data_IF_119530011917
#
_entry.id   IF_119530011917
#
_cell.length_a   1.000
_cell.length_b   1.000
_cell.length_c   1.000
_cell.angle_alpha   90.00
_cell.angle_beta   90.00
_cell.angle_gamma   90.00
#
_symmetry.space_group_name_H-M   'P 1'
#
loop_
_entity.id
_entity.type
_entity.pdbx_description
1 polymer ?
#
# COMPACT_ATOMS: atom_id res chain seq x y z
N UNK A 1 12.48 17.83 -21.44
CA UNK A 1 13.03 17.68 -22.41
C UNK A 1 11.93 17.22 -23.36
N UNK A 2 11.93 17.96 -24.59
CA UNK A 2 10.68 18.25 -25.63
C UNK A 2 10.73 16.48 -26.31
N UNK A 3 8.99 16.43 -26.88
CA UNK A 3 8.98 14.85 -27.27
C UNK A 3 8.92 13.83 -27.64
N UNK A 4 8.60 13.15 -26.14
CA UNK A 4 8.05 12.04 -26.22
C UNK A 4 6.86 11.85 -25.53
N UNK A 5 6.04 12.29 -27.13
CA UNK A 5 4.30 11.84 -27.42
C UNK A 5 4.69 10.37 -27.55
N UNK A 6 4.96 9.41 -26.73
CA UNK A 6 4.56 8.07 -26.60
C UNK A 6 2.90 8.34 -26.46
N UNK A 7 1.86 7.39 -27.32
CA UNK A 7 0.55 7.56 -26.58
C UNK A 7 0.71 6.75 -25.30
N UNK A 8 1.03 6.78 -24.61
CA UNK A 8 0.88 6.35 -22.88
C UNK A 8 -1.09 6.76 -23.13
N UNK A 9 -1.43 5.62 -23.11
CA UNK A 9 -3.19 5.94 -22.39
C UNK A 9 -2.73 6.56 -21.17
N UNK A 10 -3.56 7.83 -21.24
CA UNK A 10 -2.77 9.13 -20.29
C UNK A 10 -3.87 8.75 -18.80
N UNK A 11 -3.04 7.72 -18.30
CA UNK A 11 -3.67 6.71 -16.96
C UNK A 11 -4.18 8.20 -15.89
N UNK A 12 -3.62 9.07 -15.98
CA UNK A 12 -3.92 10.33 -15.01
C UNK A 12 -5.23 10.97 -15.69
N UNK A 13 -5.77 11.17 -16.78
CA UNK A 13 -7.20 11.57 -17.34
C UNK A 13 -8.45 10.95 -16.70
N UNK A 14 -8.55 9.66 -16.65
CA UNK A 14 -9.14 8.74 -16.22
C UNK A 14 -8.97 8.51 -14.20
N UNK A 15 -7.39 8.50 -13.81
CA UNK A 15 -7.28 8.15 -12.41
C UNK A 15 -6.77 9.05 -11.60
N UNK A 16 -7.27 10.32 -12.07
CA UNK A 16 -6.55 11.39 -11.53
C UNK A 16 -7.43 11.44 -9.46
N UNK A 17 -8.05 11.15 -10.00
CA UNK A 17 -9.00 11.35 -8.69
C UNK A 17 -8.54 10.26 -7.45
N UNK A 18 -8.20 9.48 -8.20
CA UNK A 18 -7.47 8.10 -7.09
C UNK A 18 -6.33 8.32 -6.56
N UNK A 19 -6.00 9.63 -6.84
CA UNK A 19 -4.60 9.89 -6.62
C UNK A 19 -5.02 11.61 -5.96
N UNK A 20 -5.82 11.70 -5.65
CA UNK A 20 -5.93 12.97 -4.78
C UNK A 20 -6.96 12.37 -3.89
N UNK A 21 -7.74 11.65 -3.77
CA UNK A 21 -8.35 10.84 -2.34
C UNK A 21 -7.22 9.96 -2.02
N UNK A 22 -6.11 9.77 -2.46
CA UNK A 22 -4.89 8.55 -1.90
C UNK A 22 -5.72 7.11 -2.01
N UNK A 23 -6.43 6.67 -2.79
CA UNK A 23 -6.76 5.48 -2.85
C UNK A 23 -6.28 4.72 -4.19
N UNK A 24 -5.21 5.65 -4.93
CA UNK A 24 -4.65 4.93 -6.46
C UNK A 24 -3.97 3.06 -5.95
N UNK A 25 -3.48 3.31 -4.97
CA UNK A 25 -3.13 2.24 -4.23
C UNK A 25 -3.57 0.73 -4.19
N UNK A 26 -5.19 1.34 -4.26
CA UNK A 26 -6.16 -0.37 -4.16
C UNK A 26 -7.27 -0.12 -5.64
N UNK A 27 -7.45 1.12 -6.12
CA UNK A 27 -8.09 1.49 -7.58
C UNK A 27 -7.12 1.38 -8.69
N UNK A 28 -7.45 0.08 -9.72
CA UNK A 28 -6.43 0.50 -10.23
C UNK A 28 -5.36 1.01 -10.84
N UNK A 29 -4.48 -0.28 -9.42
CA UNK A 29 -2.94 0.15 -9.33
C UNK A 29 -2.29 -0.50 -9.99
N UNK A 30 -2.66 -1.35 -11.25
CA UNK A 30 -1.22 -1.00 -13.03
C UNK A 30 -1.42 0.45 -13.57
N UNK A 31 -2.60 0.99 -13.23
CA UNK A 31 -2.46 2.02 -14.31
C UNK A 31 -2.97 3.73 -13.41
N UNK A 32 -1.57 3.59 -12.39
CA UNK A 32 -1.03 4.79 -11.59
C UNK A 32 -1.02 6.28 -12.60
N UNK A 33 -1.28 7.30 -12.30
CA UNK A 33 -1.36 8.69 -12.84
C UNK A 33 0.13 8.78 -12.60
N UNK A 34 0.53 8.78 -11.24
CA UNK A 34 1.88 8.94 -10.02
C UNK A 34 1.91 8.06 -9.70
N UNK A 35 2.77 7.03 -9.91
CA UNK A 35 3.43 5.75 -9.33
C UNK A 35 3.66 6.31 -7.96
N UNK A 36 4.75 6.75 -7.83
CA UNK A 36 5.29 7.19 -6.27
C UNK A 36 4.34 7.95 -5.13
N UNK A 37 3.44 7.98 -5.50
CA UNK A 37 2.29 8.71 -4.78
C UNK A 37 1.40 7.44 -3.76
N UNK A 38 1.51 5.91 -4.57
CA UNK A 38 1.13 4.82 -3.69
C UNK A 38 1.44 4.87 -2.65
N UNK A 39 2.89 5.46 -1.98
CA UNK A 39 3.91 5.03 -0.47
C UNK A 39 2.55 6.17 0.39
N UNK A 40 2.07 7.28 -0.67
CA UNK A 40 1.39 8.43 0.28
C UNK A 40 0.26 8.36 0.53
N UNK A 41 -0.38 7.41 0.08
CA UNK A 41 -1.34 6.86 0.06
C UNK A 41 -1.72 5.45 1.19
N UNK A 42 -0.53 4.89 1.20
CA UNK A 42 -0.33 3.64 2.22
C UNK A 42 -0.35 4.35 3.64
N UNK A 43 0.22 5.58 3.47
CA UNK A 43 0.81 6.53 4.50
C UNK A 43 -0.73 6.98 5.36
N UNK A 44 -1.49 7.73 4.39
CA UNK A 44 -2.74 8.34 5.37
C UNK A 44 -3.69 7.27 5.51
N UNK A 45 -4.09 5.63 4.91
CA UNK A 45 -4.38 4.42 5.34
C UNK A 45 -4.27 4.01 6.88
N UNK A 46 -2.50 4.20 7.31
CA UNK A 46 -2.33 3.71 7.91
C UNK A 46 -2.29 4.47 9.23
N UNK A 47 -2.22 5.99 8.92
CA UNK A 47 -2.68 7.06 9.88
C UNK A 47 -4.07 6.98 10.35
N UNK A 48 -5.16 6.39 9.39
CA UNK A 48 -6.58 6.15 9.84
C UNK A 48 -6.90 4.99 10.45
N UNK A 49 -6.09 4.36 10.49
CA UNK A 49 -5.81 2.47 11.33
C UNK A 49 -5.35 2.86 12.69
N UNK A 50 -4.37 3.51 12.53
CA UNK A 50 -3.37 4.25 13.98
C UNK A 50 -4.50 3.94 14.96
N UNK A 51 -5.54 4.44 14.82
CA UNK A 51 -6.25 4.23 16.76
C UNK A 51 -6.79 2.81 16.84
N UNK A 52 -6.63 2.12 16.19
CA UNK A 52 -6.85 0.65 17.01
C UNK A 52 -5.76 0.63 17.50
N UNK A 53 -4.70 0.56 17.15
CA UNK A 53 -3.70 0.19 18.05
C UNK A 53 -3.64 1.32 19.38
N UNK A 54 -3.43 2.65 19.15
CA UNK A 54 -3.31 3.57 20.25
C UNK A 54 -4.38 3.97 20.88
N UNK A 55 -5.59 3.17 20.68
CA UNK A 55 -6.60 3.63 21.91
C UNK A 55 -6.47 2.77 22.97
N UNK A 56 -6.69 1.37 22.40
CA UNK A 56 -6.36 -0.15 23.57
C UNK A 56 -4.81 0.36 24.25
N UNK A 57 -3.88 1.11 23.86
CA UNK A 57 -3.01 1.31 23.84
C UNK A 57 -2.69 2.29 25.13
N UNK A 58 -3.45 3.44 24.99
CA UNK A 58 -3.63 4.23 26.05
C UNK A 58 -4.57 3.90 27.15
N UNK A 59 -5.80 2.89 26.84
CA UNK A 59 -6.40 2.65 27.80
C UNK A 59 -5.80 1.20 28.82
N UNK A 60 -5.66 0.40 28.33
CA UNK A 60 -4.94 -0.69 28.80
C UNK A 60 -3.69 -1.30 28.26
N UNK A 61 -2.16 -1.00 28.53
CA UNK A 61 -1.22 -1.74 27.68
C UNK A 61 -1.12 -2.88 27.50
N UNK A 62 -1.51 -3.76 28.24
CA UNK A 62 -1.46 -5.49 27.56
C UNK A 62 -2.37 -5.45 26.62
N UNK A 63 -3.45 -5.08 26.52
CA UNK A 63 -4.40 -4.70 25.22
C UNK A 63 -3.83 -4.52 24.37
N UNK A 64 -3.51 -3.31 24.07
CA UNK A 64 -2.81 -2.65 23.20
C UNK A 64 -1.32 -3.49 22.86
N UNK A 65 -0.64 -3.94 23.42
CA UNK A 65 0.47 -4.78 22.83
C UNK A 65 -0.37 -5.94 22.68
N UNK A 66 -1.33 -6.85 23.01
CA UNK A 66 -1.47 -8.14 21.98
C UNK A 66 -2.35 -7.35 20.87
N UNK A 67 -3.12 -6.42 20.51
CA UNK A 67 -3.79 -6.33 19.30
C UNK A 67 -2.29 -6.35 18.45
N UNK A 68 -1.09 -5.00 18.86
CA UNK A 68 -0.21 -5.09 17.89
C UNK A 68 0.22 -6.25 17.76
N UNK A 69 0.75 -7.15 18.35
CA UNK A 69 1.33 -8.55 18.22
C UNK A 69 0.14 -9.40 16.72
N UNK A 70 -1.13 -9.23 17.48
CA UNK A 70 -1.96 -9.69 16.59
C UNK A 70 -2.17 -9.45 15.06
N UNK A 71 -2.03 -8.42 15.01
CA UNK A 71 -1.80 -7.45 13.58
C UNK A 71 -0.39 -7.85 13.38
N UNK A 72 0.59 -7.85 13.78
CA UNK A 72 2.07 -8.10 13.25
C UNK A 72 1.76 -9.41 12.66
N UNK A 73 1.68 -10.11 13.50
CA UNK A 73 1.53 -11.90 12.82
C UNK A 73 0.11 -11.98 11.54
N UNK A 74 -0.63 -11.57 11.84
CA UNK A 74 -1.55 -11.31 10.58
C UNK A 74 -1.12 -10.71 9.49
N UNK A 75 -0.48 -9.17 9.36
CA UNK A 75 0.61 -9.00 8.42
C UNK A 75 1.33 -10.01 7.40
N UNK A 76 2.03 -10.28 8.63
CA UNK A 76 3.36 -11.10 8.28
C UNK A 76 2.78 -12.84 7.39
N UNK A 77 1.86 -12.80 8.13
CA UNK A 77 0.90 -14.06 7.35
C UNK A 77 0.44 -14.02 6.00
N UNK A 78 -0.25 -12.79 5.95
CA UNK A 78 -0.87 -12.51 4.83
C UNK A 78 0.50 -12.18 3.73
N UNK A 79 1.46 -11.70 3.96
CA UNK A 79 2.63 -11.85 2.83
C UNK A 79 3.20 -12.56 2.70
N UNK A 80 3.43 -13.79 3.79
CA UNK A 80 3.56 -14.84 2.93
C UNK A 80 2.04 -15.80 2.28
N UNK A 81 1.76 -15.69 2.99
CA UNK A 81 0.31 -16.26 2.05
C UNK A 81 0.54 -15.67 0.19
N UNK A 82 0.85 -14.44 0.33
CA UNK A 82 0.61 -13.64 -1.04
C UNK A 82 1.87 -14.08 -1.77
N UNK A 83 3.75 -14.27 -1.03
CA UNK A 83 4.24 -14.99 -2.15
C UNK A 83 4.21 -16.67 -2.32
N UNK A 84 3.83 -17.34 -1.45
CA UNK A 84 3.11 -18.94 -1.93
C UNK A 84 2.35 -18.73 -2.86
N UNK A 85 0.92 -17.66 -3.16
CA UNK A 85 -0.23 -17.51 -4.11
C UNK A 85 0.53 -17.38 -5.32
N UNK A 86 1.25 -16.46 -5.00
CA UNK A 86 2.03 -15.55 -6.95
C UNK A 86 3.22 -15.81 -7.03
N UNK A 87 3.76 -17.13 -6.12
CA UNK A 87 5.32 -17.39 -6.61
C UNK A 87 6.29 -15.99 -6.82
N UNK A 88 6.07 -14.83 -6.29
CA UNK A 88 6.98 -13.84 -6.16
C UNK A 88 8.16 -13.88 -5.95
N UNK A 89 9.16 -13.78 -6.82
CA UNK A 89 10.49 -13.72 -6.73
C UNK A 89 11.31 -12.94 -5.73
N UNK A 90 12.03 -13.72 -5.19
CA UNK A 90 13.11 -12.79 -4.19
C UNK A 90 13.58 -11.13 -4.31
N UNK A 91 13.47 -11.55 -5.76
CA UNK A 91 14.22 -9.93 -6.15
C UNK A 91 13.45 -9.83 -7.89
N UNK A 92 12.66 -8.44 -8.42
CA UNK A 92 12.26 -8.32 -9.06
C UNK A 92 13.47 -8.01 -10.78
N UNK A 93 14.61 -8.12 -10.15
CA UNK A 93 15.74 -8.13 -10.66
C UNK A 93 16.15 -9.37 -11.44
N UNK A 94 15.77 -9.44 -13.02
CA UNK A 94 16.02 -10.20 -13.81
C UNK A 94 17.51 -11.16 -13.73
N UNK A 95 18.64 -10.32 -12.94
CA UNK A 95 20.00 -10.71 -13.17
C UNK A 95 20.06 -10.71 -11.15
N UNK A 96 20.90 -11.70 -10.83
CA UNK A 96 21.12 -11.87 -9.15
C UNK A 96 21.69 -10.45 -8.97
#
# INVERSE_FOLDING_TARGET
>A
MPNLLYHLPDSCEENWWTNFIYLNNYIDYANQCYLISWYLATDLQMYIFSPIILIPLAIKPLLGFIIAVLILLASTAANMATIYKYYFPPSDYALG
#
